data_IF_050056402010
#
_entry.id   IF_050056402010
#
_cell.length_a   1.000
_cell.length_b   1.000
_cell.length_c   1.000
_cell.angle_alpha   90.00
_cell.angle_beta   90.00
_cell.angle_gamma   90.00
#
_symmetry.space_group_name_H-M   'P 1'
#
loop_
_entity.id
_entity.type
_entity.pdbx_description
1 polymer ?
#
# COMPACT_ATOMS: atom_id res chain seq x y z
N UNK A 1 -22.77 -9.91 1.64
CA UNK A 1 -21.61 -9.09 1.38
C UNK A 1 -20.50 -9.32 0.29
N UNK A 2 -20.89 -9.70 -1.21
CA UNK A 2 -19.53 -10.18 -1.79
C UNK A 2 -18.92 -8.51 -2.33
N UNK A 3 -17.83 -7.92 -1.29
CA UNK A 3 -17.81 -6.66 -1.85
C UNK A 3 -16.41 -6.70 -2.92
N UNK A 4 -16.92 -6.09 -4.49
CA UNK A 4 -15.48 -6.08 -5.21
C UNK A 4 -14.85 -4.97 -4.62
N UNK A 5 -13.45 -5.75 -4.81
CA UNK A 5 -12.23 -5.01 -3.71
C UNK A 5 -12.72 -3.20 -4.56
N UNK A 6 -13.42 -2.60 -3.61
CA UNK A 6 -13.19 -1.08 -4.48
C UNK A 6 -12.18 -0.41 -5.12
N UNK A 7 -11.91 0.58 -5.71
CA UNK A 7 -10.90 0.54 -7.02
C UNK A 7 -9.51 0.78 -5.96
N UNK A 8 -9.80 1.71 -5.48
CA UNK A 8 -8.75 2.61 -4.38
C UNK A 8 -7.86 1.24 -3.47
N UNK A 9 -8.74 0.05 -3.08
CA UNK A 9 -7.87 -1.20 -2.34
C UNK A 9 -6.97 -1.72 -3.09
N UNK A 10 -8.22 -1.86 -4.80
CA UNK A 10 -7.37 -2.69 -5.82
C UNK A 10 -6.02 -1.74 -6.23
N UNK A 11 -5.88 -0.21 -5.95
CA UNK A 11 -4.56 0.23 -6.47
C UNK A 11 -3.63 0.39 -4.98
N UNK A 12 -3.99 -0.18 -4.12
CA UNK A 12 -3.54 -0.36 -2.94
C UNK A 12 -2.02 -1.51 -2.91
N UNK A 13 -3.11 -2.51 -4.15
CA UNK A 13 -2.50 -3.83 -4.35
C UNK A 13 -1.24 -3.23 -5.37
N UNK A 14 -1.67 -2.73 -6.18
CA UNK A 14 -0.54 -2.28 -7.13
C UNK A 14 0.50 -1.35 -6.51
N UNK A 15 0.49 -0.58 -5.57
CA UNK A 15 1.20 0.34 -4.75
C UNK A 15 2.07 -0.38 -4.35
N UNK A 16 1.34 -1.30 -3.35
CA UNK A 16 2.73 -2.38 -2.59
C UNK A 16 3.49 -3.27 -3.63
N UNK A 17 3.29 -3.83 -4.98
CA UNK A 17 4.29 -4.79 -5.71
C UNK A 17 5.11 -3.41 -5.88
N UNK A 18 4.50 -2.07 -6.63
CA UNK A 18 5.78 -1.49 -6.91
C UNK A 18 6.70 -1.53 -6.02
N UNK A 19 6.17 -0.75 -4.93
CA UNK A 19 6.98 -0.61 -3.42
C UNK A 19 8.06 -1.61 -3.49
N UNK A 20 7.36 -2.78 -3.09
CA UNK A 20 8.03 -4.24 -2.65
C UNK A 20 8.56 -5.09 -3.69
N UNK A 21 8.24 -4.61 -4.91
CA UNK A 21 8.65 -6.15 -6.02
C UNK A 21 8.14 -7.21 -6.01
N UNK A 22 7.31 -7.57 -4.91
CA UNK A 22 6.34 -8.76 -4.74
C UNK A 22 4.75 -8.49 -4.26
N UNK A 23 4.18 -9.98 -4.84
CA UNK A 23 2.55 -10.36 -4.82
C UNK A 23 2.54 -9.88 -2.69
N UNK A 24 1.20 -9.25 -2.97
CA UNK A 24 0.49 -9.38 -1.49
C UNK A 24 0.28 -10.23 -1.62
N UNK A 25 0.72 -10.90 0.31
CA UNK A 25 0.44 -12.27 0.36
C UNK A 25 1.28 -13.56 0.21
N UNK A 26 2.19 -13.06 -0.53
CA UNK A 26 3.31 -14.24 -1.13
C UNK A 26 4.46 -14.47 -0.02
N UNK A 27 5.50 -13.21 -0.56
CA UNK A 27 6.77 -13.34 0.11
C UNK A 27 7.45 -12.77 1.47
N UNK A 28 6.31 -12.04 1.89
CA UNK A 28 6.59 -10.59 2.68
C UNK A 28 5.77 -11.12 4.47
N UNK A 29 5.20 -12.12 4.34
CA UNK A 29 4.25 -13.01 5.56
C UNK A 29 5.31 -13.15 6.23
N UNK A 30 5.29 -13.40 8.09
CA UNK A 30 6.21 -13.34 9.20
C UNK A 30 6.50 -15.01 8.70
N UNK A 31 7.86 -15.18 8.86
CA UNK A 31 7.78 -17.21 9.43
C UNK A 31 7.45 -18.03 8.25
N UNK A 32 8.06 -17.24 7.08
CA UNK A 32 7.89 -18.29 5.85
C UNK A 32 6.63 -18.49 5.29
N UNK A 33 5.47 -18.08 5.90
CA UNK A 33 4.16 -18.43 5.57
C UNK A 33 3.88 -17.79 4.48
N UNK A 34 3.41 -19.13 3.38
CA UNK A 34 2.86 -18.47 2.25
C UNK A 34 1.16 -19.06 2.28
N UNK A 35 0.54 -18.60 2.95
CA UNK A 35 -1.01 -18.99 3.12
C UNK A 35 -1.26 -18.81 1.46
N UNK A 36 -2.36 -19.76 1.65
CA UNK A 36 -2.84 -21.00 0.93
C UNK A 36 -4.15 -19.70 0.21
N UNK A 37 -5.06 -19.59 -0.66
CA UNK A 37 -5.65 -18.69 -1.46
C UNK A 37 -6.99 -18.83 -0.55
N UNK A 38 -7.54 -20.02 -0.15
CA UNK A 38 -8.48 -20.32 1.10
C UNK A 38 -8.08 -19.56 2.37
N UNK A 39 -6.55 -19.36 2.43
CA UNK A 39 -6.05 -18.84 3.74
C UNK A 39 -6.31 -17.30 3.80
N UNK A 40 -5.79 -17.05 2.73
CA UNK A 40 -5.71 -15.46 2.50
C UNK A 40 -7.08 -14.71 2.48
N UNK A 41 -8.34 -15.65 1.67
CA UNK A 41 -9.91 -15.25 1.57
C UNK A 41 -10.16 -15.02 3.09
N UNK A 42 -10.09 -16.33 3.72
CA UNK A 42 -10.41 -15.88 5.03
C UNK A 42 -9.91 -14.88 6.14
N UNK A 43 -8.36 -14.79 5.83
CA UNK A 43 -7.81 -13.62 6.39
C UNK A 43 -8.60 -12.01 5.45
N UNK A 44 -8.80 -11.72 4.69
CA UNK A 44 -9.38 -10.81 3.74
C UNK A 44 -10.78 -10.71 5.23
N UNK A 45 -11.77 -11.64 4.40
CA UNK A 45 -12.69 -11.64 4.91
C UNK A 45 -13.03 -10.95 6.43
N UNK A 46 -11.87 -11.21 7.33
CA UNK A 46 -11.55 -10.68 8.46
C UNK A 46 -11.14 -9.38 8.94
N UNK A 47 -10.84 -9.06 7.64
CA UNK A 47 -10.37 -7.78 7.39
C UNK A 47 -8.44 -7.20 7.41
N UNK A 48 -7.68 -8.42 7.43
CA UNK A 48 -6.60 -8.30 7.72
C UNK A 48 -5.59 -8.10 6.55
N UNK A 49 -4.36 -7.09 6.24
CA UNK A 49 -3.99 -6.84 5.56
C UNK A 49 -2.90 -7.53 5.24
N UNK A 50 -1.90 -7.30 3.90
CA UNK A 50 -0.67 -8.16 3.81
C UNK A 50 0.28 -7.47 4.25
N UNK A 51 1.25 -8.25 5.09
CA UNK A 51 2.49 -7.68 5.71
C UNK A 51 3.54 -6.79 4.76
N UNK A 52 3.01 -5.12 5.11
CA UNK A 52 3.56 -4.00 4.25
C UNK A 52 5.51 -3.47 5.10
N UNK A 53 6.20 -4.18 4.50
CA UNK A 53 7.54 -3.88 5.45
C UNK A 53 7.89 -2.25 6.45
N UNK A 54 8.11 -2.82 7.88
CA UNK A 54 8.36 -1.31 8.09
C UNK A 54 9.54 -0.52 7.92
N UNK A 55 10.66 -1.15 7.35
CA UNK A 55 12.09 -0.62 6.23
C UNK A 55 11.24 0.36 5.48
N UNK A 56 10.60 0.68 4.71
CA UNK A 56 9.58 1.81 3.90
C UNK A 56 9.21 2.92 4.42
N UNK A 57 8.76 2.96 5.72
CA UNK A 57 8.38 3.87 6.70
C UNK A 57 9.45 4.59 6.86
N UNK A 58 10.33 3.82 7.43
CA UNK A 58 11.97 4.90 8.21
C UNK A 58 13.03 4.59 6.68
N UNK A 59 12.62 4.58 5.74
CA UNK A 59 13.48 4.70 4.57
C UNK A 59 14.19 6.48 4.28
N UNK A 60 15.64 6.20 4.08
CA UNK A 60 16.07 7.81 3.84
C UNK A 60 15.36 8.18 2.22
N UNK A 61 14.86 7.33 1.35
CA UNK A 61 14.53 7.23 0.30
C UNK A 61 12.87 8.04 0.48
N UNK A 62 12.87 9.20 0.31
CA UNK A 62 11.39 10.08 0.25
C UNK A 62 10.57 9.43 -0.63
N UNK A 63 10.86 9.01 -1.50
CA UNK A 63 9.84 8.03 -2.46
C UNK A 63 8.84 7.43 -1.55
N UNK A 64 10.31 6.37 -1.20
CA UNK A 64 9.69 4.39 -0.73
C UNK A 64 8.67 5.19 0.70
N UNK A 65 8.99 6.29 1.83
CA UNK A 65 8.19 6.75 2.09
C UNK A 65 6.83 6.86 1.64
N UNK A 66 6.50 7.63 0.85
CA UNK A 66 5.48 8.47 0.24
C UNK A 66 4.82 7.13 -0.42
N UNK A 67 5.30 6.51 -1.34
CA UNK A 67 4.29 4.77 -1.77
C UNK A 67 4.01 3.87 -0.74
N UNK A 68 4.49 3.71 0.63
CA UNK A 68 4.80 2.91 1.86
C UNK A 68 3.03 3.69 2.87
N UNK A 69 3.03 4.91 2.59
CA UNK A 69 2.02 5.95 3.66
C UNK A 69 0.73 5.71 2.47
N UNK A 70 1.08 5.64 1.23
CA UNK A 70 -0.07 5.53 0.07
C UNK A 70 -0.54 4.40 -0.22
N UNK A 71 0.23 3.03 -0.04
CA UNK A 71 -0.04 1.69 0.09
C UNK A 71 -1.20 1.69 1.54
N UNK A 72 -0.74 2.08 2.84
CA UNK A 72 -1.32 1.82 3.69
C UNK A 72 -2.74 2.66 3.69
N UNK A 73 -2.80 4.03 3.44
CA UNK A 73 -4.14 4.76 2.88
C UNK A 73 -5.20 3.96 2.20
N UNK A 74 -4.65 3.35 0.87
CA UNK A 74 -5.29 2.59 0.72
C UNK A 74 -6.27 1.38 0.79
N UNK A 75 -5.36 1.04 1.72
CA UNK A 75 -5.95 -0.31 2.81
C UNK A 75 -7.01 0.29 3.89
N UNK A 76 -6.95 1.28 3.92
CA UNK A 76 -8.04 1.73 5.38
C UNK A 76 -8.81 0.84 5.14
N UNK A 77 -9.35 0.71 6.30
CA UNK A 77 -10.33 -0.54 6.19
C UNK A 77 -12.19 0.02 6.61
N UNK A 78 -11.83 1.15 7.23
CA UNK A 78 -13.47 1.91 7.45
C UNK A 78 -13.36 3.01 6.03
N UNK A 79 -13.92 2.42 5.02
CA UNK A 79 -14.64 3.06 3.64
C UNK A 79 -14.74 4.44 4.04
N UNK A 80 -15.27 5.27 4.71
CA UNK A 80 -15.78 6.36 4.90
C UNK A 80 -14.03 7.02 5.47
N UNK A 81 -13.28 6.16 5.96
CA UNK A 81 -11.91 7.22 6.15
C UNK A 81 -10.67 6.72 5.00
N UNK A 82 -10.91 5.78 4.08
CA UNK A 82 -10.02 5.61 2.86
C UNK A 82 -10.42 6.54 1.79
N UNK A 83 -9.29 7.39 1.48
CA UNK A 83 -8.81 8.07 0.48
C UNK A 83 -10.04 8.33 -0.73
N UNK A 84 -10.94 8.52 -1.27
CA UNK A 84 -10.93 8.31 -2.88
C UNK A 84 -9.85 8.58 -3.35
N UNK A 85 -9.89 8.06 -4.67
CA UNK A 85 -8.71 7.61 -5.55
C UNK A 85 -8.08 9.28 -6.18
N UNK A 86 -8.43 10.08 -6.64
CA UNK A 86 -8.64 11.66 -6.53
C UNK A 86 -7.56 12.33 -5.55
N UNK A 87 -7.94 12.15 -3.83
CA UNK A 87 -7.34 12.36 -3.10
C UNK A 87 -5.97 11.63 -2.52
N UNK A 88 -5.56 10.89 -2.98
CA UNK A 88 -4.51 9.77 -3.19
C UNK A 88 -3.53 9.72 -4.33
N UNK A 89 -4.48 10.51 -5.66
CA UNK A 89 -3.60 11.38 -6.57
C UNK A 89 -2.75 12.47 -6.46
N UNK A 90 -3.70 13.40 -5.46
CA UNK A 90 -2.76 15.04 -5.31
C UNK A 90 -2.25 13.90 -4.04
N UNK A 91 -1.95 13.37 -2.79
CA UNK A 91 -1.50 13.02 -2.05
C UNK A 91 -0.18 12.66 -2.65
N UNK A 92 -0.15 12.10 -3.93
CA UNK A 92 1.52 11.47 -4.68
C UNK A 92 1.87 12.54 -5.49
N UNK A 93 1.41 13.21 -5.79
CA UNK A 93 1.44 14.60 -6.71
C UNK A 93 2.54 15.33 -6.13
N UNK A 94 2.00 15.68 -4.84
CA UNK A 94 2.34 16.77 -4.04
C UNK A 94 3.86 16.03 -3.39
N UNK A 95 3.89 14.73 -3.15
CA UNK A 95 5.32 13.94 -2.75
C UNK A 95 6.15 13.78 -4.39
N UNK A 96 5.83 13.97 -5.49
CA UNK A 96 6.56 13.79 -6.52
C UNK A 96 7.08 15.54 -6.76
N UNK A 97 6.13 16.44 -6.55
CA UNK A 97 6.73 17.85 -6.56
C UNK A 97 7.98 18.24 -5.79
N UNK A 98 7.68 17.52 -4.28
CA UNK A 98 8.41 17.77 -3.10
C UNK A 98 9.95 17.50 -3.75
N UNK A 99 9.83 16.17 -4.34
CA UNK A 99 11.02 15.37 -4.61
C UNK A 99 11.95 15.45 -5.40
N UNK A 100 11.25 16.52 -6.46
CA UNK A 100 11.99 17.43 -7.48
C UNK A 100 12.26 18.95 -7.31
N UNK A 101 12.19 18.99 -6.03
CA UNK A 101 12.17 20.27 -5.57
C UNK A 101 13.92 19.87 -4.40
N UNK A 102 13.49 18.92 -4.20
CA UNK A 102 15.05 18.51 -3.00
C UNK A 102 15.88 17.93 -3.95
N UNK A 103 15.93 17.48 -4.94
CA UNK A 103 17.02 17.21 -6.18
C UNK A 103 17.59 18.45 -6.91
N UNK A 104 17.06 19.44 -7.20
CA UNK A 104 16.90 20.76 -7.61
C UNK A 104 18.16 21.89 -7.04
N UNK A 105 18.20 21.05 -5.61
CA UNK A 105 19.02 22.26 -4.11
C UNK A 105 20.15 21.59 -3.77
N UNK A 106 20.42 19.86 -4.33
CA UNK A 106 21.29 19.96 -4.26
C UNK A 106 22.45 19.45 -5.15
#
# INVERSE_FOLDING_TARGET
FSPTPEPVFSLGNVLFQILTKHQPWTWLEPGDARPTMDEVASKKARGELPTVPEKYANSTNMAQRAMYAATLMAYEHDPERRPTARRLADALSKAVVEFERFKRKE
#
